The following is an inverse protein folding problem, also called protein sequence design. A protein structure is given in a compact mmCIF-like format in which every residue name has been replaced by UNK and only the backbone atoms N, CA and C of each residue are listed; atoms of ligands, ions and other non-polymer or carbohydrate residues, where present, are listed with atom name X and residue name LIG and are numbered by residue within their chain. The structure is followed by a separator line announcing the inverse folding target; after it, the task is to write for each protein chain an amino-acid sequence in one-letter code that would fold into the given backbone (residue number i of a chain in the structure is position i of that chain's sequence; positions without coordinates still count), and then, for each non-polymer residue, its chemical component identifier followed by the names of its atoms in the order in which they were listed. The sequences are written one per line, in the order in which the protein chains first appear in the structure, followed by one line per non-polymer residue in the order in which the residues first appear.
data_IF_829690207065
#
_entry.id   IF_829690207065
#
_cell.length_a   1.000
_cell.length_b   1.000
_cell.length_c   1.000
_cell.angle_alpha   90.00
_cell.angle_beta   90.00
_cell.angle_gamma   90.00
#
_symmetry.space_group_name_H-M   'P 1'
#
loop_
_entity.id
_entity.type
_entity.pdbx_description
1 polymer ?
#
# COMPACT_ATOMS: atom_id res chain seq x y z
N UNK A 1 32.03 12.44 -73.35
CA UNK A 1 30.96 13.11 -73.96
C UNK A 1 29.54 12.49 -73.59
N UNK A 2 29.07 13.70 -73.15
CA UNK A 2 27.47 13.57 -72.51
C UNK A 2 27.59 12.96 -71.22
N UNK A 3 25.82 13.42 -70.13
CA UNK A 3 25.28 14.79 -70.43
C UNK A 3 24.86 14.84 -68.88
N UNK A 4 24.53 16.07 -68.37
CA UNK A 4 23.97 16.38 -67.32
C UNK A 4 22.42 15.96 -67.02
N UNK A 5 22.19 15.59 -65.58
CA UNK A 5 20.71 16.09 -64.74
C UNK A 5 19.87 15.52 -65.09
N UNK A 6 19.61 14.90 -63.74
CA UNK A 6 18.07 15.07 -63.44
C UNK A 6 18.15 15.14 -61.77
N UNK A 7 17.26 15.99 -61.22
CA UNK A 7 16.93 16.19 -59.90
C UNK A 7 15.35 15.58 -59.75
N UNK A 8 15.09 14.67 -58.70
CA UNK A 8 13.61 14.15 -58.28
C UNK A 8 13.94 14.81 -56.83
N UNK A 9 13.23 15.48 -56.23
CA UNK A 9 12.91 15.65 -54.84
C UNK A 9 11.71 14.45 -54.72
N UNK A 10 11.87 13.94 -53.38
CA UNK A 10 10.88 13.82 -52.88
C UNK A 10 11.07 13.25 -51.42
N UNK A 11 10.47 14.07 -50.18
CA UNK A 11 10.58 13.76 -48.74
C UNK A 11 10.59 12.64 -48.31
N UNK A 12 11.25 11.97 -47.78
CA UNK A 12 10.86 10.70 -47.00
C UNK A 12 10.45 11.00 -45.42
N UNK A 13 9.35 11.51 -44.71
CA UNK A 13 9.16 12.19 -43.59
C UNK A 13 9.63 11.08 -42.50
N UNK A 14 10.36 11.54 -41.95
CA UNK A 14 10.93 10.51 -40.73
C UNK A 14 9.52 10.24 -39.41
N UNK A 15 8.85 9.49 -39.61
CA UNK A 15 7.62 9.37 -38.86
C UNK A 15 8.47 8.75 -37.48
N UNK A 16 8.87 10.22 -36.38
CA UNK A 16 8.96 9.83 -35.59
C UNK A 16 8.27 8.86 -34.97
N UNK A 17 8.23 8.01 -34.06
CA UNK A 17 7.31 7.19 -33.62
C UNK A 17 7.65 7.33 -32.35
N UNK A 18 7.09 8.94 -31.59
CA UNK A 18 7.10 8.72 -29.90
C UNK A 18 6.42 7.35 -29.09
N UNK A 19 7.51 6.80 -28.89
CA UNK A 19 7.34 5.76 -27.82
C UNK A 19 7.00 6.33 -26.47
N UNK A 20 5.55 6.37 -26.83
CA UNK A 20 4.69 6.01 -25.01
C UNK A 20 5.61 5.25 -24.59
N UNK A 21 6.52 5.82 -23.23
CA UNK A 21 6.91 4.76 -22.28
C UNK A 21 5.19 4.63 -21.68
N UNK A 22 4.79 3.48 -21.62
CA UNK A 22 4.27 3.04 -20.54
C UNK A 22 4.52 3.44 -18.84
N UNK A 23 3.64 4.66 -18.39
CA UNK A 23 3.86 4.98 -16.77
C UNK A 23 3.15 3.23 -16.14
N UNK A 24 3.79 2.19 -15.73
CA UNK A 24 3.28 1.70 -15.05
C UNK A 24 2.30 2.14 -13.60
N UNK A 25 1.00 2.39 -13.72
CA UNK A 25 0.02 3.02 -12.55
C UNK A 25 1.24 2.18 -10.91
N UNK A 26 1.78 2.57 -10.26
CA UNK A 26 2.42 2.47 -8.87
C UNK A 26 1.45 1.54 -8.15
N UNK A 27 1.35 0.52 -8.16
CA UNK A 27 0.17 -0.70 -7.22
C UNK A 27 0.20 -0.40 -6.22
N UNK A 28 -1.10 0.31 -5.55
CA UNK A 28 -1.11 0.79 -4.79
C UNK A 28 -1.75 -0.10 -3.18
N UNK A 29 -0.13 -0.49 -2.46
CA UNK A 29 -0.01 -1.75 -1.73
C UNK A 29 -1.39 -1.54 -0.88
N UNK A 30 -1.51 -2.74 -0.45
CA UNK A 30 -2.74 -3.24 -0.01
C UNK A 30 -3.72 -2.33 0.73
N UNK A 31 -4.89 -2.50 0.48
CA UNK A 31 -5.79 -2.20 1.54
C UNK A 31 -5.21 -3.06 3.29
N UNK A 32 -4.95 -2.14 3.63
CA UNK A 32 -4.53 -2.77 5.42
C UNK A 32 -5.57 -2.42 5.94
N UNK A 33 -6.14 -4.03 6.65
CA UNK A 33 -7.09 -3.45 7.81
C UNK A 33 -7.25 -2.84 8.60
N UNK A 34 -6.94 -0.85 9.02
CA UNK A 34 -6.42 -0.49 10.19
C UNK A 34 -7.31 -0.42 10.86
N UNK A 35 -7.48 -0.51 12.24
CA UNK A 35 -8.56 -0.24 12.91
C UNK A 35 -8.00 0.89 13.99
N UNK A 36 -8.55 2.13 14.52
CA UNK A 36 -8.26 2.89 15.71
C UNK A 36 -9.05 2.83 16.74
N UNK A 37 -8.81 2.71 17.98
CA UNK A 37 -9.49 2.47 18.85
C UNK A 37 -9.26 3.38 19.84
N UNK A 38 -9.76 4.80 20.25
CA UNK A 38 -9.97 5.80 21.30
C UNK A 38 -10.79 5.22 22.71
N UNK A 39 -10.01 5.32 23.86
CA UNK A 39 -10.90 5.85 25.13
C UNK A 39 -10.50 6.58 25.79
N UNK A 40 -11.08 7.56 25.58
CA UNK A 40 -10.78 9.25 26.55
C UNK A 40 -9.83 10.14 25.82
N UNK A 41 -8.56 10.00 26.22
CA UNK A 41 -7.09 10.35 26.09
C UNK A 41 -6.31 9.46 25.33
N UNK A 42 -6.90 7.90 25.51
CA UNK A 42 -5.92 6.84 25.46
C UNK A 42 -6.36 6.18 23.80
N UNK A 43 -5.49 6.34 23.34
CA UNK A 43 -5.39 5.51 21.35
C UNK A 43 -4.85 4.21 21.70
N UNK A 44 -5.43 3.29 20.58
CA UNK A 44 -4.58 1.74 20.43
C UNK A 44 -5.33 1.97 19.02
N UNK A 45 -4.17 1.04 18.52
CA UNK A 45 -4.11 0.54 16.93
C UNK A 45 -4.23 -0.87 16.18
N UNK A 46 -4.93 -1.49 15.88
CA UNK A 46 -4.57 -2.86 15.31
C UNK A 46 -4.57 -2.80 13.99
N UNK A 47 -3.79 -3.80 13.40
CA UNK A 47 -3.36 -3.44 11.73
C UNK A 47 -2.69 -5.15 11.48
N UNK A 48 -3.20 -5.25 10.27
CA UNK A 48 -2.84 -6.08 9.75
C UNK A 48 -1.44 -5.91 8.53
N UNK A 49 -0.83 -6.46 8.56
CA UNK A 49 0.46 -6.52 8.07
C UNK A 49 0.89 -7.97 6.88
N UNK A 50 1.63 -7.72 5.82
CA UNK A 50 1.69 -9.24 5.43
C UNK A 50 3.45 -8.95 5.14
N UNK A 51 3.51 -9.73 5.91
CA UNK A 51 5.32 -10.62 6.14
C UNK A 51 5.45 -11.31 4.58
N UNK A 52 6.11 -10.30 3.82
CA UNK A 52 6.58 -10.62 2.12
C UNK A 52 7.72 -12.05 2.58
N UNK A 53 8.00 -12.23 3.49
CA UNK A 53 9.63 -13.16 3.56
C UNK A 53 8.87 -14.24 3.95
N UNK A 54 7.65 -14.60 4.74
CA UNK A 54 7.57 -15.95 5.05
C UNK A 54 6.12 -15.86 4.58
N UNK A 55 5.08 -15.07 3.64
CA UNK A 55 4.20 -15.06 2.89
C UNK A 55 3.09 -15.37 4.02
N UNK A 56 3.04 -14.72 5.20
CA UNK A 56 2.32 -14.95 6.16
C UNK A 56 1.37 -13.40 6.50
N UNK A 57 0.51 -13.27 6.86
CA UNK A 57 -0.46 -12.26 7.26
C UNK A 57 0.25 -12.01 9.02
N UNK A 58 0.28 -10.86 9.12
CA UNK A 58 0.94 -10.76 10.78
C UNK A 58 -0.17 -9.55 11.49
N UNK A 59 -1.48 -9.90 12.45
CA UNK A 59 -1.52 -9.09 13.31
C UNK A 59 -1.14 -8.32 14.21
N UNK A 60 -0.87 -7.03 14.55
CA UNK A 60 0.24 -6.73 15.33
C UNK A 60 -0.92 -5.29 16.20
N UNK A 61 -0.90 -4.74 17.18
CA UNK A 61 -1.50 -4.21 18.32
C UNK A 61 -0.55 -3.41 18.69
N UNK A 62 -1.00 -1.96 18.86
CA UNK A 62 0.10 -0.84 19.46
C UNK A 62 -0.85 -0.47 20.87
N UNK A 63 0.22 -0.71 21.95
CA UNK A 63 -0.38 0.17 23.19
C UNK A 63 0.31 1.13 23.63
N UNK A 64 0.65 2.26 24.08
CA UNK A 64 1.60 3.19 24.65
C UNK A 64 2.60 3.27 23.24
N UNK A 65 2.32 3.05 22.17
CA UNK A 65 3.03 3.42 21.40
C UNK A 65 4.06 2.50 20.66
N UNK A 66 4.11 1.20 21.44
CA UNK A 66 4.70 -0.42 21.38
C UNK A 66 3.81 -1.39 20.76
N UNK A 67 4.42 -1.41 19.74
CA UNK A 67 3.71 -2.53 18.67
C UNK A 67 4.00 -4.07 19.59
N UNK A 68 3.00 -4.77 19.40
CA UNK A 68 3.27 -6.59 19.33
C UNK A 68 2.44 -6.97 18.78
N UNK A 69 2.86 -8.46 18.04
CA UNK A 69 2.60 -9.24 17.21
C UNK A 69 1.38 -9.86 18.32
N UNK A 70 0.18 -10.33 17.88
CA UNK A 70 -0.84 -11.07 18.71
C UNK A 70 -1.26 -12.00 18.02
N UNK A 71 -0.93 -12.23 16.48
CA UNK A 71 -1.49 -13.28 16.19
C UNK A 71 -0.29 -13.04 14.72
N UNK A 72 -0.09 -14.55 13.71
CA UNK A 72 0.52 -14.51 12.68
C UNK A 72 -0.36 -16.01 12.31
N UNK A 73 -0.21 -16.00 10.52
CA UNK A 73 -1.18 -16.50 10.52
C UNK A 73 -0.77 -16.71 8.47
N UNK A 74 -1.24 -18.08 7.49
CA UNK A 74 -0.70 -18.24 6.10
C UNK A 74 -1.77 -16.99 5.54
N UNK A 75 -3.20 -16.68 5.98
CA UNK A 75 -4.29 -16.42 5.56
C UNK A 75 -4.72 -15.18 6.32
N UNK A 76 -4.82 -14.43 5.93
CA UNK A 76 -5.71 -12.93 5.93
C UNK A 76 -6.79 -13.07 6.50
N UNK A 77 -7.87 -13.70 6.42
CA UNK A 77 -8.94 -14.23 6.84
C UNK A 77 -8.79 -14.58 8.62
N UNK A 78 -7.82 -15.60 8.76
CA UNK A 78 -7.30 -15.33 10.00
C UNK A 78 -6.72 -14.39 11.08
N UNK A 79 -5.91 -13.89 10.38
CA UNK A 79 -5.91 -12.58 11.28
C UNK A 79 -6.85 -11.77 11.21
N UNK A 80 -7.81 -11.42 10.46
CA UNK A 80 -9.07 -10.56 10.21
C UNK A 80 -9.74 -10.90 11.62
N UNK A 81 -9.79 -12.59 11.81
CA UNK A 81 -10.48 -12.85 13.08
C UNK A 81 -9.74 -12.32 14.65
N UNK A 82 -8.70 -12.65 14.59
CA UNK A 82 -7.89 -11.86 15.24
C UNK A 82 -7.91 -10.28 15.55
N UNK A 83 -7.96 -9.52 14.87
CA UNK A 83 -8.11 -8.24 14.59
C UNK A 83 -10.16 -8.05 15.74
N UNK A 84 -10.51 -8.97 14.88
CA UNK A 84 -12.03 -8.43 15.30
C UNK A 84 -12.33 -9.15 16.74
N UNK A 85 -12.16 -9.92 16.87
CA UNK A 85 -11.81 -10.36 18.56
C UNK A 85 -11.22 -9.36 19.37
N UNK A 86 -10.55 -9.17 19.09
CA UNK A 86 -9.38 -7.69 20.23
C UNK A 86 -10.45 -6.59 19.82
N UNK A 87 -11.20 -6.26 18.29
CA UNK A 87 -11.95 -5.09 18.54
C UNK A 87 -12.95 -5.09 19.74
N UNK A 88 -13.70 -6.18 19.15
CA UNK A 88 -14.67 -6.48 19.79
C UNK A 88 -14.49 -6.61 21.33
N UNK A 89 -13.67 -7.48 22.09
CA UNK A 89 -13.00 -6.79 23.42
C UNK A 89 -12.97 -5.60 23.86
N UNK A 90 -12.01 -4.73 23.13
CA UNK A 90 -12.06 -3.13 23.11
C UNK A 90 -13.38 -2.53 23.57
N UNK A 91 -14.76 -2.72 22.30
CA UNK A 91 -15.55 -2.37 22.16
C UNK A 91 -16.73 -2.63 23.38
N UNK A 92 -16.37 -3.69 24.11
CA UNK A 92 -16.69 -4.21 25.35
C UNK A 92 -16.20 -3.50 26.40
N UNK A 93 -14.81 -2.72 25.98
CA UNK A 93 -14.42 -2.50 27.22
C UNK A 93 -15.16 -0.81 27.14
N UNK A 94 -15.67 -0.13 26.67
CA UNK A 94 -15.90 1.14 25.92
C UNK A 94 -15.27 1.71 25.54
N UNK A 95 -14.62 1.45 24.45
CA UNK A 95 -13.52 1.85 23.34
C UNK A 95 -14.58 2.13 22.09
N UNK A 96 -14.26 2.98 21.61
CA UNK A 96 -14.19 3.53 20.26
C UNK A 96 -13.45 3.11 19.25
N UNK A 97 -13.88 2.23 18.39
CA UNK A 97 -13.01 1.80 17.17
C UNK A 97 -13.79 2.20 16.04
N UNK A 98 -12.41 2.40 15.26
CA UNK A 98 -13.10 2.96 13.65
C UNK A 98 -12.07 2.33 12.59
N UNK A 99 -12.35 1.66 11.37
CA UNK A 99 -11.82 1.42 10.68
C UNK A 99 -11.17 2.85 9.75
N UNK A 100 -10.36 2.94 9.68
CA UNK A 100 -9.48 3.45 8.89
C UNK A 100 -8.73 2.58 7.44
N UNK A 101 -9.29 3.13 6.27
CA UNK A 101 -9.18 2.66 5.40
C UNK A 101 -7.62 3.19 4.36
N UNK A 102 -7.50 3.08 2.94
CA UNK A 102 -6.15 3.35 2.81
C UNK A 102 -5.44 4.57 3.57
N UNK A 103 -5.31 3.93 4.49
CA UNK A 103 -4.02 4.84 5.57
C UNK A 103 -2.47 4.62 4.52
N UNK A 104 -2.39 5.64 3.87
CA UNK A 104 -0.73 6.10 3.77
C UNK A 104 0.09 6.18 5.06
N UNK A 105 1.00 5.10 4.94
CA UNK A 105 1.74 5.10 6.38
C UNK A 105 3.19 5.67 6.06
N UNK A 106 3.71 7.49 6.14
CA UNK A 106 4.83 7.84 5.94
C UNK A 106 5.92 7.64 6.99
N UNK A 107 6.70 6.80 6.99
CA UNK A 107 7.74 7.02 7.45
C UNK A 107 8.23 8.15 7.62
N UNK A 108 8.91 8.59 8.39
CA UNK A 108 9.37 10.29 8.57
C UNK A 108 11.28 9.90 8.30
N UNK A 109 11.47 8.78 7.47
CA UNK A 109 12.76 8.74 6.92
C UNK A 109 13.70 9.42 5.64
N UNK A 110 12.51 10.06 5.01
CA UNK A 110 12.86 10.52 4.00
C UNK A 110 12.97 12.07 3.58
N UNK A 111 13.58 12.93 5.11
CA UNK A 111 14.23 13.76 4.70
C UNK A 111 15.87 13.59 5.59
N UNK A 112 17.10 13.61 4.11
CA UNK A 112 18.32 13.75 4.12
C UNK A 112 18.74 13.74 2.58
#
# INVERSE_FOLDING_TARGET
MKSTRLIILLSLIAASTMAFAAVEPAKSESSSNYFLCKNRKIVRTIRIENDLEDNKCVALYTKAGIDKEVGRAQNVSTCMKVVENIKGNLEAANWKCRELGQVRITSSSDHE
#
